data_IF_614447995953
#
_entry.id   IF_614447995953
#
_cell.length_a   1.000
_cell.length_b   1.000
_cell.length_c   1.000
_cell.angle_alpha   90.00
_cell.angle_beta   90.00
_cell.angle_gamma   90.00
#
_symmetry.space_group_name_H-M   'P 1'
#
loop_
_entity.id
_entity.type
_entity.pdbx_description
1 polymer ?
#
# COMPACT_ATOMS: atom_id res chain seq x y z
N UNK A 1 23.36 -41.56 -11.41
CA UNK A 1 22.71 -40.57 -11.67
C UNK A 1 21.21 -40.67 -10.94
N UNK A 2 21.50 -40.32 -9.52
CA UNK A 2 20.59 -39.72 -8.68
C UNK A 2 20.94 -38.58 -7.50
N UNK A 3 22.28 -38.10 -8.45
CA UNK A 3 22.26 -36.61 -7.86
C UNK A 3 22.23 -35.38 -8.66
N UNK A 4 21.19 -35.49 -9.67
CA UNK A 4 21.35 -34.32 -10.34
C UNK A 4 19.51 -33.87 -10.29
N UNK A 5 18.73 -34.98 -9.73
CA UNK A 5 17.39 -35.20 -9.35
C UNK A 5 17.06 -33.76 -7.97
N UNK A 6 17.90 -33.66 -6.77
CA UNK A 6 17.77 -33.57 -5.81
C UNK A 6 18.31 -31.74 -6.05
N UNK A 7 19.16 -31.40 -6.82
CA UNK A 7 19.43 -30.02 -7.19
C UNK A 7 17.88 -28.88 -7.64
N UNK A 8 17.45 -29.65 -8.40
CA UNK A 8 16.08 -29.03 -8.61
C UNK A 8 15.32 -28.44 -7.60
N UNK A 9 15.09 -29.51 -6.65
CA UNK A 9 13.98 -29.30 -5.31
C UNK A 9 14.72 -28.04 -4.67
N UNK A 10 16.13 -28.05 -4.27
CA UNK A 10 16.42 -26.92 -3.78
C UNK A 10 16.45 -25.58 -4.31
N UNK A 11 16.76 -25.42 -5.47
CA UNK A 11 16.25 -24.14 -6.26
C UNK A 11 14.90 -23.56 -6.50
N UNK A 12 13.74 -24.24 -6.44
CA UNK A 12 12.42 -23.77 -6.47
C UNK A 12 11.66 -23.18 -5.29
N UNK A 13 12.81 -23.15 -4.03
CA UNK A 13 12.31 -22.52 -2.43
C UNK A 13 12.94 -21.39 -2.18
N UNK A 14 13.48 -20.86 -3.70
CA UNK A 14 14.06 -19.40 -2.94
C UNK A 14 13.25 -18.26 -4.15
N UNK A 15 12.45 -18.70 -4.38
CA UNK A 15 11.32 -17.21 -5.57
C UNK A 15 10.41 -16.56 -4.46
N UNK A 16 10.06 -16.95 -3.67
CA UNK A 16 9.13 -16.75 -2.74
C UNK A 16 8.55 -15.17 -2.34
N UNK A 17 9.77 -14.36 -2.18
CA UNK A 17 9.86 -13.34 -1.56
C UNK A 17 9.83 -11.90 -2.43
N UNK A 18 9.58 -12.20 -3.64
CA UNK A 18 9.95 -11.71 -4.61
C UNK A 18 8.95 -9.88 -4.43
N UNK A 19 7.52 -10.76 -4.72
CA UNK A 19 6.19 -10.03 -4.93
C UNK A 19 5.90 -8.95 -3.72
N UNK A 20 5.97 -9.07 -2.49
CA UNK A 20 5.81 -8.37 -1.57
C UNK A 20 6.84 -6.99 -1.81
N UNK A 21 7.76 -7.25 -1.71
CA UNK A 21 9.24 -6.24 -2.00
C UNK A 21 8.72 -5.40 -3.21
N UNK A 22 8.31 -6.08 -4.57
CA UNK A 22 7.87 -5.61 -5.58
C UNK A 22 6.28 -4.42 -5.18
N UNK A 23 5.86 -4.95 -4.60
CA UNK A 23 4.59 -4.13 -4.24
C UNK A 23 4.64 -3.25 -3.16
N UNK A 24 5.87 -3.16 -2.17
CA UNK A 24 6.13 -2.06 -1.49
C UNK A 24 6.71 -0.96 -2.14
N UNK A 25 7.83 -1.61 -2.87
CA UNK A 25 8.49 -0.61 -3.56
C UNK A 25 7.45 0.50 -4.57
N UNK A 26 6.23 -0.01 -4.92
CA UNK A 26 5.29 0.83 -5.97
C UNK A 26 4.89 1.57 -5.20
N UNK A 27 4.58 1.17 -3.92
CA UNK A 27 3.49 1.97 -3.11
C UNK A 27 4.53 3.26 -2.81
N UNK A 28 5.73 3.54 -2.53
CA UNK A 28 7.13 4.85 -2.40
C UNK A 28 6.52 5.70 -3.27
N UNK A 29 6.43 6.51 -2.15
CA UNK A 29 5.93 8.07 -3.02
C UNK A 29 5.09 8.48 -2.44
N UNK A 30 4.31 9.77 -3.68
CA UNK A 30 2.89 10.41 -3.29
C UNK A 30 1.93 10.28 -3.86
N UNK A 31 0.65 9.90 -3.53
CA UNK A 31 -0.32 9.47 -3.53
C UNK A 31 -1.22 10.58 -3.22
N UNK A 32 -2.05 11.40 -4.40
CA UNK A 32 -3.29 12.26 -4.40
C UNK A 32 -4.25 10.98 -4.13
N UNK A 33 -5.02 11.29 -3.24
CA UNK A 33 -6.55 10.97 -2.95
C UNK A 33 -7.55 11.68 -3.58
N UNK A 34 -8.32 10.83 -4.25
CA UNK A 34 -9.34 11.40 -4.89
C UNK A 34 -10.71 11.36 -3.85
N UNK A 35 -11.70 12.86 -4.04
CA UNK A 35 -12.45 12.91 -3.26
C UNK A 35 -13.71 11.65 -2.75
N UNK A 36 -13.73 11.63 -1.54
CA UNK A 36 -14.16 10.49 -0.92
C UNK A 36 -15.71 10.68 -0.95
N UNK A 37 -16.09 12.39 -1.02
CA UNK A 37 -17.55 12.51 -0.75
C UNK A 37 -17.54 14.08 -1.12
N UNK A 38 -18.36 14.55 -0.87
CA UNK A 38 -18.73 15.94 -2.11
C UNK A 38 -17.70 17.05 -0.66
N UNK A 39 -17.82 17.27 0.27
CA UNK A 39 -17.29 18.08 0.83
C UNK A 39 -15.79 17.95 0.38
N UNK A 40 -15.14 16.86 0.42
CA UNK A 40 -13.97 17.05 0.20
C UNK A 40 -13.40 17.33 -1.30
N UNK A 41 -14.28 18.05 -2.28
CA UNK A 41 -14.03 18.43 -3.21
C UNK A 41 -12.50 19.41 -3.42
N UNK A 42 -12.84 20.29 -2.74
CA UNK A 42 -12.00 21.47 -2.57
C UNK A 42 -10.52 20.75 -2.08
N UNK A 43 -10.38 20.29 -1.41
CA UNK A 43 -9.57 19.40 -0.31
C UNK A 43 -8.30 18.74 -1.21
N UNK A 44 -7.13 18.97 -1.11
CA UNK A 44 -6.12 18.57 -1.74
C UNK A 44 -5.35 17.44 -0.53
N UNK A 45 -5.59 16.09 -0.63
CA UNK A 45 -4.92 15.17 0.69
C UNK A 45 -4.34 14.24 -0.30
N UNK A 46 -2.93 14.37 0.17
CA UNK A 46 -1.84 13.46 -0.50
C UNK A 46 -1.06 12.37 0.52
N UNK A 47 -1.28 11.62 0.29
CA UNK A 47 -0.70 10.24 1.32
C UNK A 47 1.49 10.18 1.02
N UNK A 48 2.07 10.07 1.61
CA UNK A 48 3.40 9.72 1.29
C UNK A 48 3.75 8.89 1.85
N UNK A 49 4.35 7.64 1.07
CA UNK A 49 4.33 6.66 1.91
C UNK A 49 6.20 6.32 1.59
N UNK A 50 6.67 6.89 2.65
CA UNK A 50 8.62 6.26 2.96
C UNK A 50 8.76 5.27 3.15
N UNK A 51 10.69 4.54 2.82
CA UNK A 51 11.02 3.57 2.83
C UNK A 51 11.26 2.92 4.21
N UNK A 52 11.02 3.99 4.88
CA UNK A 52 11.17 3.77 6.37
C UNK A 52 9.68 2.97 7.11
N UNK A 53 8.78 3.02 6.16
CA UNK A 53 7.24 2.32 6.88
C UNK A 53 6.92 3.76 7.59
N UNK A 54 7.32 4.80 7.33
CA UNK A 54 6.20 5.94 7.52
C UNK A 54 5.49 6.31 6.24
N UNK A 55 4.15 7.03 6.68
CA UNK A 55 3.06 7.56 6.20
C UNK A 55 2.90 9.30 6.76
N UNK A 56 2.99 9.63 6.08
CA UNK A 56 2.65 11.44 5.90
C UNK A 56 1.58 11.21 5.78
N UNK A 57 0.63 12.40 5.49
CA UNK A 57 -0.40 12.93 5.57
C UNK A 57 -0.51 14.31 5.24
N UNK A 58 -0.89 14.82 4.47
CA UNK A 58 -0.89 16.15 3.92
C UNK A 58 -1.69 16.68 3.40
N UNK A 59 -2.65 17.93 3.90
CA UNK A 59 -3.95 18.48 3.44
C UNK A 59 -3.25 20.04 2.80
N UNK A 60 -4.04 20.05 1.84
CA UNK A 60 -3.85 21.26 0.97
C UNK A 60 -2.22 21.93 1.06
N UNK A 61 -1.36 20.92 1.00
CA UNK A 61 0.20 21.82 1.14
C UNK A 61 0.44 21.22 2.42
N UNK A 62 -0.38 21.41 3.90
CA UNK A 62 0.01 21.48 4.93
C UNK A 62 0.32 19.59 5.61
N UNK A 63 1.40 19.70 6.18
CA UNK A 63 1.52 17.93 6.69
C UNK A 63 0.10 18.31 8.02
N UNK A 64 -0.75 17.60 8.12
CA UNK A 64 -1.80 17.18 9.11
C UNK A 64 -1.59 15.99 9.91
N UNK A 65 -1.04 14.56 9.57
CA UNK A 65 -1.00 13.53 10.06
C UNK A 65 0.33 12.38 9.93
N UNK A 66 0.69 11.99 10.76
CA UNK A 66 1.50 10.97 10.37
C UNK A 66 1.16 9.53 10.72
N UNK A 67 1.61 8.52 10.09
CA UNK A 67 1.64 7.01 10.86
C UNK A 67 2.26 6.15 10.20
N UNK A 68 2.00 5.27 10.72
CA UNK A 68 3.18 3.78 10.35
C UNK A 68 2.29 3.21 9.04
N UNK A 69 3.08 2.33 7.95
CA UNK A 69 2.33 1.40 7.55
C UNK A 69 3.49 0.42 7.45
N UNK A 70 2.46 -0.67 7.00
CA UNK A 70 3.00 -2.24 6.59
C UNK A 70 2.42 -3.25 5.26
N UNK A 71 3.44 -3.65 4.29
CA UNK A 71 2.50 -4.02 3.22
C UNK A 71 2.58 -5.28 3.46
N UNK A 72 1.21 -6.71 3.95
CA UNK A 72 1.40 -8.36 4.66
C UNK A 72 0.86 -8.63 3.34
N UNK A 73 1.46 -9.85 3.01
CA UNK A 73 0.55 -10.86 2.41
C UNK A 73 0.07 -11.89 3.17
N UNK A 74 -1.28 -12.30 2.38
CA UNK A 74 -2.06 -13.29 3.24
C UNK A 74 -2.95 -13.94 2.26
N UNK A 75 -2.90 -15.39 2.22
CA UNK A 75 -4.25 -15.78 1.36
C UNK A 75 -3.29 -15.35 -0.05
N UNK A 76 -2.34 -15.31 -0.74
CA UNK A 76 -2.03 -14.75 -2.11
C UNK A 76 -2.67 -12.88 -2.23
N UNK A 77 -2.94 -12.78 -1.21
CA UNK A 77 -3.53 -11.14 -1.25
C UNK A 77 -2.45 -10.06 -0.42
N UNK A 78 -2.18 -8.82 -1.27
CA UNK A 78 -1.65 -7.99 -0.62
C UNK A 78 -2.11 -7.29 0.06
N UNK A 79 -1.53 -6.80 1.37
CA UNK A 79 -2.52 -5.28 2.45
C UNK A 79 -1.70 -4.54 2.29
N UNK A 80 -2.10 -3.40 2.38
CA UNK A 80 -1.25 -1.95 3.48
C UNK A 80 -2.12 -1.80 4.88
N UNK A 81 -1.63 -2.38 5.76
CA UNK A 81 -1.90 -1.99 7.42
C UNK A 81 -1.37 -0.64 7.61
N UNK A 82 -2.30 0.38 8.01
CA UNK A 82 -1.94 1.45 8.16
C UNK A 82 -2.46 2.15 10.03
N UNK A 83 -1.50 2.12 10.60
CA UNK A 83 -1.65 2.15 11.96
C UNK A 83 -1.35 4.25 12.40
N UNK A 84 -1.83 4.77 13.44
CA UNK A 84 -1.56 5.75 14.33
C UNK A 84 -1.25 7.21 13.22
N UNK A 85 -2.17 6.95 12.10
CA UNK A 85 -2.55 8.16 11.08
C UNK A 85 -3.53 8.87 11.45
N UNK A 86 -4.65 8.16 11.52
CA UNK A 86 -6.13 8.75 12.56
C UNK A 86 -6.77 7.49 12.99
N UNK A 87 -8.19 8.06 13.60
CA UNK A 87 -8.92 7.22 14.04
C UNK A 87 -9.84 6.48 12.62
N UNK A 88 -10.14 6.87 11.56
CA UNK A 88 -10.56 7.02 10.75
C UNK A 88 -9.95 6.36 9.21
N UNK A 89 -8.62 6.32 9.32
CA UNK A 89 -8.07 6.06 8.39
C UNK A 89 -7.38 5.28 8.48
N UNK A 90 -6.98 4.64 10.27
CA UNK A 90 -6.79 3.36 10.69
C UNK A 90 -6.89 1.95 10.12
N UNK A 91 -6.47 0.98 9.31
CA UNK A 91 -7.34 -0.50 8.79
C UNK A 91 -6.31 -0.56 8.56
N UNK A 92 -6.88 -2.30 8.36
CA UNK A 92 -6.11 -2.98 7.01
C UNK A 92 -6.85 -2.94 5.82
N UNK A 93 -6.20 -2.38 4.34
CA UNK A 93 -6.33 -2.08 3.22
C UNK A 93 -5.84 -3.41 2.22
N UNK A 94 -6.72 -3.79 1.67
CA UNK A 94 -6.65 -4.78 0.57
C UNK A 94 -6.05 -4.22 -0.60
N UNK A 95 -4.89 -4.37 -1.03
CA UNK A 95 -4.26 -3.64 -2.34
C UNK A 95 -5.20 -4.61 -3.23
N UNK A 96 -6.35 -3.46 -3.86
CA UNK A 96 -7.01 -4.36 -5.28
C UNK A 96 -6.38 -3.57 -5.81
N UNK A 97 -5.75 -2.56 -6.40
CA UNK A 97 -4.77 -2.27 -8.00
C UNK A 97 -3.57 -1.36 -7.71
N UNK A 98 -3.02 -1.44 -7.77
CA UNK A 98 -1.02 -0.96 -7.74
C UNK A 98 -0.69 -0.67 -9.19
N UNK A 99 -0.70 0.46 -9.93
CA UNK A 99 0.37 0.73 -11.24
C UNK A 99 1.04 1.58 -10.73
N UNK A 100 2.07 2.62 -11.72
CA UNK A 100 2.60 3.49 -11.71
C UNK A 100 1.81 4.88 -11.32
N UNK A 101 0.72 4.56 -11.77
CA UNK A 101 -0.12 6.12 -11.82
C UNK A 101 -1.60 5.68 -10.80
N UNK A 102 -2.07 4.60 -10.10
CA UNK A 102 -3.34 4.62 -10.03
C UNK A 102 -3.26 3.45 -8.34
N UNK A 103 -3.31 3.66 -7.45
CA UNK A 103 -3.45 3.02 -6.32
C UNK A 103 -4.96 2.82 -5.76
N UNK A 104 -5.91 1.73 -5.48
CA UNK A 104 -6.54 1.35 -4.88
C UNK A 104 -6.52 0.28 -3.81
N UNK A 105 -7.19 1.19 -2.61
CA UNK A 105 -6.74 0.34 -1.55
C UNK A 105 -8.43 0.45 -0.83
N UNK A 106 -8.71 -1.28 -0.81
CA UNK A 106 -10.43 -1.62 -0.31
C UNK A 106 -10.42 -2.12 1.34
N UNK A 107 -11.12 -1.80 2.29
CA UNK A 107 -11.38 -2.12 3.67
C UNK A 107 -12.75 -2.54 3.46
N UNK A 108 -12.74 -4.19 3.40
CA UNK A 108 -14.10 -4.58 3.69
C UNK A 108 -14.88 -4.41 4.57
N UNK A 109 -14.15 -3.91 6.00
CA UNK A 109 -14.64 -3.58 7.37
C UNK A 109 -14.34 -3.00 7.94
N UNK A 110 -14.71 -1.73 8.10
CA UNK A 110 -15.78 -0.85 7.61
C UNK A 110 -15.47 -0.79 6.48
N UNK A 111 -16.52 -0.88 5.56
CA UNK A 111 -16.29 -0.78 4.14
C UNK A 111 -15.53 0.85 3.10
N UNK A 112 -14.99 0.73 3.53
CA UNK A 112 -14.00 1.69 2.86
C UNK A 112 -12.97 1.90 1.39
N UNK A 113 -13.15 2.63 0.56
CA UNK A 113 -12.17 2.55 -0.54
C UNK A 113 -11.92 3.75 -0.92
N UNK A 114 -10.42 3.56 -0.67
CA UNK A 114 -9.70 4.86 -1.26
C UNK A 114 -9.07 4.66 -2.52
N UNK A 115 -9.42 5.71 -3.04
CA UNK A 115 -8.66 5.71 -4.70
C UNK A 115 -7.57 6.70 -4.92
N UNK A 116 -6.72 6.47 -5.31
CA UNK A 116 -5.55 7.52 -5.24
C UNK A 116 -4.66 7.53 -6.87
N UNK A 117 -4.25 8.75 -7.47
CA UNK A 117 -3.78 9.07 -8.09
C UNK A 117 -2.18 9.18 -7.88
N UNK A 118 -1.13 8.67 -8.67
CA UNK A 118 0.31 9.69 -7.95
C UNK A 118 0.83 11.14 -8.34
N UNK A 119 1.07 11.56 -6.92
CA UNK A 119 1.26 12.91 -6.97
C UNK A 119 2.46 13.10 -7.50
N UNK A 120 2.56 14.17 -8.72
CA UNK A 120 3.33 14.22 -9.62
C UNK A 120 5.06 14.48 -9.10
#
# INVERSE_FOLDING_TARGET
>A
MKFFLSIFIVLALFILPSCKKAKENKLIGEWKLLPQNASDRNDTIIYRFETNQVLYRIKNGVWVDTGDYEVKSEFFKYYVVIKNLNQYDDANYYIEKIKNNILILQCYSPYLRKEFVKNE
#
